data_IF_971964336339
#
_entry.id   IF_971964336339
#
_cell.length_a   1.000
_cell.length_b   1.000
_cell.length_c   1.000
_cell.angle_alpha   90.00
_cell.angle_beta   90.00
_cell.angle_gamma   90.00
#
_symmetry.space_group_name_H-M   'P 1'
#
loop_
_entity.id
_entity.type
_entity.pdbx_description
1 polymer ?
2 non-polymer ?
3 non-polymer ?
4 non-polymer ?
5 water ?
#
# COMPACT_ATOMS: atom_id res chain seq x y z
N UNK A 19 -6.52 24.97 13.92
CA UNK A 19 -7.32 23.78 13.63
C UNK A 19 -7.20 22.77 14.75
N UNK A 20 -7.31 21.49 14.40
CA UNK A 20 -7.22 20.47 15.42
C UNK A 20 -6.72 19.09 15.01
N UNK A 21 -6.06 18.88 13.86
CA UNK A 21 -5.45 17.57 13.64
C UNK A 21 -4.36 17.28 14.67
N UNK A 22 -4.14 16.00 14.90
CA UNK A 22 -3.02 15.53 15.73
C UNK A 22 -1.73 15.57 14.90
N UNK A 23 -0.69 16.17 15.45
CA UNK A 23 0.58 16.16 14.73
C UNK A 23 1.26 14.80 14.94
N UNK A 24 1.85 14.25 13.88
CA UNK A 24 2.49 12.94 13.91
C UNK A 24 3.92 13.14 13.42
N UNK A 25 4.91 13.03 14.30
CA UNK A 25 6.32 13.15 13.93
C UNK A 25 6.91 11.79 13.58
N UNK A 26 7.51 11.70 12.39
CA UNK A 26 8.04 10.42 11.91
C UNK A 26 9.39 10.59 11.22
N UNK A 27 10.06 9.44 11.06
CA UNK A 27 11.27 9.31 10.25
C UNK A 27 11.08 8.06 9.39
N UNK A 28 11.37 8.15 8.08
CA UNK A 28 11.19 6.98 7.20
C UNK A 28 12.08 5.81 7.62
N UNK A 29 13.15 6.06 8.35
CA UNK A 29 14.01 4.96 8.77
C UNK A 29 13.28 3.96 9.65
N UNK A 30 12.28 4.40 10.40
CA UNK A 30 11.83 3.62 11.55
C UNK A 30 10.62 2.75 11.19
N UNK A 31 10.66 1.46 11.46
CA UNK A 31 9.46 0.64 11.24
C UNK A 31 8.38 0.92 12.28
N UNK A 32 8.76 1.44 13.46
CA UNK A 32 7.75 1.88 14.41
C UNK A 32 7.02 3.09 13.90
N UNK A 33 7.76 4.05 13.33
CA UNK A 33 7.12 5.21 12.69
C UNK A 33 6.20 4.75 11.58
N UNK A 34 6.67 3.81 10.74
CA UNK A 34 5.85 3.26 9.67
C UNK A 34 4.51 2.76 10.20
N UNK A 35 4.56 1.93 11.24
CA UNK A 35 3.32 1.38 11.79
C UNK A 35 2.42 2.49 12.35
N UNK A 36 3.03 3.50 12.99
CA UNK A 36 2.22 4.60 13.49
C UNK A 36 1.53 5.37 12.39
N UNK A 37 2.24 5.60 11.28
CA UNK A 37 1.69 6.33 10.14
C UNK A 37 0.60 5.52 9.46
N UNK A 38 0.77 4.19 9.35
CA UNK A 38 -0.26 3.35 8.75
C UNK A 38 -1.53 3.37 9.58
N UNK A 39 -1.37 3.32 10.91
CA UNK A 39 -2.56 3.35 11.76
C UNK A 39 -3.26 4.69 11.65
N UNK A 40 -2.49 5.79 11.71
CA UNK A 40 -3.12 7.12 11.59
C UNK A 40 -3.79 7.29 10.23
N UNK A 41 -3.17 6.76 9.17
CA UNK A 41 -3.74 6.90 7.84
C UNK A 41 -5.12 6.25 7.75
N UNK A 42 -5.25 5.03 8.29
CA UNK A 42 -6.57 4.38 8.25
C UNK A 42 -7.57 5.12 9.12
N UNK A 43 -7.11 5.71 10.24
CA UNK A 43 -8.03 6.47 11.09
C UNK A 43 -8.48 7.79 10.49
N UNK A 44 -7.75 8.32 9.50
CA UNK A 44 -8.25 9.54 8.86
C UNK A 44 -9.68 9.37 8.37
N UNK A 45 -10.05 8.15 7.96
CA UNK A 45 -11.40 7.81 7.50
C UNK A 45 -12.42 7.61 8.60
N UNK A 46 -11.98 7.44 9.84
CA UNK A 46 -12.89 7.27 10.97
C UNK A 46 -13.19 8.59 11.69
N UNK A 47 -12.71 9.73 11.18
CA UNK A 47 -12.97 10.99 11.83
C UNK A 47 -11.76 11.64 12.48
N UNK A 48 -10.59 11.00 12.46
CA UNK A 48 -9.42 11.55 13.12
C UNK A 48 -8.58 12.35 12.14
N UNK A 49 -8.25 13.58 12.51
CA UNK A 49 -7.36 14.39 11.70
C UNK A 49 -5.91 14.17 12.14
N UNK A 50 -5.03 14.04 11.14
CA UNK A 50 -3.58 13.98 11.42
C UNK A 50 -2.83 14.87 10.45
N UNK A 51 -1.73 15.44 10.94
CA UNK A 51 -0.79 16.20 10.13
C UNK A 51 0.59 15.57 10.25
N UNK A 52 1.21 15.26 9.11
CA UNK A 52 2.53 14.64 9.09
C UNK A 52 3.61 15.68 9.32
N UNK A 53 4.53 15.39 10.25
CA UNK A 53 5.72 16.22 10.50
C UNK A 53 6.94 15.33 10.61
N UNK A 54 8.11 15.92 10.40
CA UNK A 54 9.33 15.13 10.40
C UNK A 54 10.13 15.33 11.69
N UNK A 55 10.71 14.23 12.17
CA UNK A 55 11.71 14.28 13.24
C UNK A 55 12.84 13.34 12.85
N UNK A 56 14.08 13.84 12.87
CA UNK A 56 15.23 13.05 12.43
C UNK A 56 15.79 12.23 13.59
N UNK A 57 15.74 10.91 13.46
CA UNK A 57 16.35 10.02 14.46
C UNK A 57 17.86 10.17 14.46
N UNK A 58 18.45 10.42 13.28
CA UNK A 58 19.89 10.63 13.21
C UNK A 58 20.28 11.89 13.99
N UNK A 59 19.58 12.99 13.75
CA UNK A 59 19.86 14.20 14.52
C UNK A 59 19.61 13.97 16.01
N UNK A 60 18.53 13.28 16.36
CA UNK A 60 18.22 13.08 17.77
C UNK A 60 19.28 12.29 18.50
N UNK A 61 19.94 11.36 17.81
CA UNK A 61 20.93 10.49 18.41
C UNK A 61 22.36 10.94 18.13
N UNK A 62 22.56 12.11 17.54
CA UNK A 62 23.92 12.57 17.23
C UNK A 62 24.68 12.85 18.53
N UNK A 63 25.94 12.44 18.64
CA UNK A 63 26.68 12.69 19.89
C UNK A 63 26.73 14.15 20.29
N UNK A 64 26.74 15.07 19.32
CA UNK A 64 26.81 16.49 19.66
C UNK A 64 25.52 17.00 20.26
N UNK A 65 24.41 16.28 20.07
CA UNK A 65 23.13 16.70 20.64
C UNK A 65 22.83 15.96 21.94
N UNK A 66 23.74 15.11 22.39
CA UNK A 66 23.50 14.28 23.57
C UNK A 66 23.48 15.14 24.82
N UNK A 67 22.37 15.08 25.56
CA UNK A 67 22.23 15.80 26.83
C UNK A 67 22.40 17.30 26.62
N UNK A 68 21.85 17.81 25.52
CA UNK A 68 21.92 19.22 25.19
C UNK A 68 20.50 19.78 25.17
N UNK A 69 20.28 20.86 25.93
CA UNK A 69 18.98 21.51 25.89
C UNK A 69 18.80 22.33 24.60
N UNK A 70 19.90 22.72 23.97
CA UNK A 70 19.89 23.45 22.71
C UNK A 70 20.51 22.57 21.64
N UNK A 71 19.79 22.36 20.54
CA UNK A 71 20.33 21.53 19.45
C UNK A 71 21.65 22.12 18.97
N UNK A 72 22.68 21.28 18.87
CA UNK A 72 24.00 21.69 18.43
C UNK A 72 24.33 21.30 16.99
N UNK A 73 23.63 20.30 16.43
CA UNK A 73 23.95 19.76 15.11
C UNK A 73 22.63 19.51 14.40
N UNK A 74 22.45 20.10 13.23
CA UNK A 74 21.17 19.99 12.52
C UNK A 74 21.35 19.11 11.28
N UNK A 75 20.42 18.19 11.05
CA UNK A 75 20.49 17.39 9.83
C UNK A 75 20.45 18.28 8.59
N UNK A 76 19.67 19.34 8.66
CA UNK A 76 19.49 20.26 7.54
C UNK A 76 20.69 21.12 7.23
N UNK A 77 21.76 21.05 8.03
CA UNK A 77 22.99 21.75 7.67
C UNK A 77 23.96 20.86 6.91
N UNK A 78 23.59 19.61 6.64
CA UNK A 78 24.57 18.69 6.07
C UNK A 78 24.44 18.59 4.56
N UNK A 79 25.55 18.45 3.82
CA UNK A 79 25.44 18.26 2.37
C UNK A 79 24.61 17.04 2.01
N UNK A 80 23.89 17.15 0.88
CA UNK A 80 23.03 16.06 0.45
C UNK A 80 23.81 14.77 0.27
N UNK A 81 25.07 14.85 -0.18
CA UNK A 81 25.86 13.67 -0.44
C UNK A 81 26.79 13.25 0.69
N UNK A 82 26.75 13.93 1.82
CA UNK A 82 27.60 13.59 2.94
C UNK A 82 27.23 12.26 3.57
N UNK A 83 28.25 11.50 3.99
CA UNK A 83 28.05 10.26 4.72
C UNK A 83 28.31 10.49 6.20
N UNK A 84 27.40 9.99 7.04
CA UNK A 84 27.63 10.00 8.46
C UNK A 84 28.66 8.95 8.85
N UNK A 85 29.03 8.97 10.12
CA UNK A 85 29.94 7.96 10.65
C UNK A 85 29.24 6.63 10.83
N UNK A 86 29.94 5.74 11.53
CA UNK A 86 29.43 4.38 11.69
C UNK A 86 28.32 4.33 12.72
N UNK A 87 27.69 3.14 12.81
CA UNK A 87 26.53 3.00 13.67
C UNK A 87 25.32 3.67 13.05
N UNK A 88 24.40 4.09 13.92
CA UNK A 88 23.14 4.67 13.44
C UNK A 88 23.38 5.93 12.61
N UNK A 89 24.49 6.62 12.86
CA UNK A 89 24.77 7.83 12.11
C UNK A 89 24.93 7.56 10.63
N UNK A 90 25.20 6.31 10.23
CA UNK A 90 25.31 6.01 8.81
C UNK A 90 24.02 6.28 8.07
N UNK A 91 22.90 6.44 8.79
CA UNK A 91 21.64 6.68 8.09
C UNK A 91 21.43 8.14 7.81
N UNK A 92 22.43 8.99 8.09
CA UNK A 92 22.30 10.40 7.80
C UNK A 92 21.87 10.66 6.35
N UNK A 93 22.66 10.18 5.37
CA UNK A 93 22.36 10.49 3.98
C UNK A 93 21.00 9.98 3.52
N UNK A 94 20.64 8.71 3.70
CA UNK A 94 19.32 8.29 3.20
C UNK A 94 18.17 9.05 3.85
N UNK A 95 18.25 9.29 5.15
CA UNK A 95 17.12 9.93 5.83
C UNK A 95 17.00 11.39 5.41
N UNK A 96 18.11 12.13 5.31
CA UNK A 96 17.99 13.50 4.84
C UNK A 96 17.39 13.54 3.44
N UNK A 97 17.86 12.66 2.55
CA UNK A 97 17.37 12.76 1.18
C UNK A 97 15.90 12.34 1.12
N UNK A 98 15.52 11.38 1.95
CA UNK A 98 14.13 10.94 1.94
C UNK A 98 13.22 12.05 2.44
N UNK A 99 13.64 12.74 3.51
CA UNK A 99 12.83 13.83 4.04
C UNK A 99 12.67 14.90 2.98
N UNK A 100 13.76 15.24 2.26
CA UNK A 100 13.59 16.34 1.32
C UNK A 100 12.68 15.95 0.18
N UNK A 101 12.74 14.68 -0.21
CA UNK A 101 11.86 14.24 -1.30
C UNK A 101 10.42 14.29 -0.85
N UNK A 102 10.19 13.99 0.42
CA UNK A 102 8.84 14.03 0.97
C UNK A 102 8.33 15.46 1.04
N UNK A 103 9.20 16.40 1.39
CA UNK A 103 8.76 17.80 1.39
C UNK A 103 8.41 18.22 -0.03
N UNK A 104 9.19 17.76 -1.02
CA UNK A 104 8.86 18.13 -2.40
C UNK A 104 7.50 17.57 -2.78
N UNK A 105 7.23 16.32 -2.38
CA UNK A 105 5.93 15.73 -2.66
C UNK A 105 4.81 16.51 -1.97
N UNK A 106 5.05 16.95 -0.73
CA UNK A 106 3.99 17.61 0.02
C UNK A 106 3.63 18.95 -0.60
N UNK A 107 4.47 19.49 -1.49
CA UNK A 107 4.04 20.71 -2.16
C UNK A 107 2.86 20.48 -3.09
N UNK A 108 2.51 19.24 -3.38
CA UNK A 108 1.35 18.94 -4.22
C UNK A 108 0.10 18.67 -3.40
N UNK A 109 0.14 18.94 -2.10
CA UNK A 109 -1.06 18.93 -1.28
C UNK A 109 -1.10 17.76 -0.31
N UNK A 110 -2.10 17.83 0.57
CA UNK A 110 -2.23 16.87 1.66
C UNK A 110 -2.35 15.43 1.18
N UNK A 111 -3.25 15.15 0.22
CA UNK A 111 -3.46 13.77 -0.17
C UNK A 111 -2.25 13.19 -0.90
N UNK A 112 -1.58 14.01 -1.73
CA UNK A 112 -0.36 13.54 -2.37
C UNK A 112 0.76 13.35 -1.36
N UNK A 113 0.76 14.12 -0.29
CA UNK A 113 1.78 13.97 0.74
C UNK A 113 1.63 12.64 1.45
N UNK A 114 0.41 12.32 1.90
CA UNK A 114 0.20 11.01 2.51
C UNK A 114 0.51 9.89 1.52
N UNK A 115 0.11 10.06 0.25
CA UNK A 115 0.36 9.00 -0.72
C UNK A 115 1.86 8.76 -0.91
N UNK A 116 2.64 9.85 -0.95
CA UNK A 116 4.08 9.67 -1.15
C UNK A 116 4.73 9.07 0.09
N UNK A 117 4.37 9.59 1.27
CA UNK A 117 4.97 9.10 2.51
C UNK A 117 4.67 7.63 2.70
N UNK A 118 3.41 7.22 2.48
CA UNK A 118 3.10 5.81 2.64
C UNK A 118 3.81 4.97 1.58
N UNK A 119 3.83 5.43 0.32
CA UNK A 119 4.55 4.69 -0.72
C UNK A 119 6.00 4.49 -0.35
N UNK A 120 6.67 5.53 0.15
CA UNK A 120 8.10 5.40 0.45
C UNK A 120 8.32 4.52 1.67
N UNK A 121 7.47 4.66 2.69
CA UNK A 121 7.52 3.75 3.84
C UNK A 121 7.37 2.31 3.39
N UNK A 122 6.39 2.05 2.51
CA UNK A 122 6.13 0.67 2.10
C UNK A 122 7.25 0.13 1.22
N UNK A 123 7.83 0.97 0.37
CA UNK A 123 8.99 0.53 -0.40
C UNK A 123 10.14 0.13 0.53
N UNK A 124 10.36 0.91 1.59
CA UNK A 124 11.49 0.60 2.46
C UNK A 124 11.20 -0.60 3.37
N UNK A 125 9.99 -0.69 3.94
CA UNK A 125 9.71 -1.67 4.98
C UNK A 125 8.97 -2.90 4.48
N UNK A 126 8.20 -2.80 3.40
CA UNK A 126 7.55 -3.99 2.83
C UNK A 126 8.36 -4.58 1.68
N UNK A 127 8.87 -3.74 0.78
CA UNK A 127 9.68 -4.25 -0.32
C UNK A 127 11.15 -4.42 0.05
N UNK A 128 11.59 -3.86 1.19
CA UNK A 128 12.97 -3.95 1.65
C UNK A 128 13.93 -3.21 0.73
N UNK A 129 13.47 -2.13 0.10
CA UNK A 129 14.34 -1.30 -0.71
C UNK A 129 15.08 -0.29 0.15
N UNK A 130 16.28 0.08 -0.30
CA UNK A 130 16.98 1.18 0.32
C UNK A 130 16.23 2.49 0.12
N UNK A 131 16.47 3.45 1.01
CA UNK A 131 15.96 4.80 0.80
C UNK A 131 16.94 5.51 -0.15
N UNK A 132 16.78 5.23 -1.44
CA UNK A 132 17.70 5.78 -2.44
C UNK A 132 16.87 6.38 -3.57
N UNK A 133 17.57 6.88 -4.60
CA UNK A 133 16.87 7.65 -5.63
C UNK A 133 15.83 6.80 -6.36
N UNK A 134 16.13 5.53 -6.64
CA UNK A 134 15.15 4.67 -7.28
C UNK A 134 13.92 4.51 -6.42
N UNK A 135 14.10 4.42 -5.09
CA UNK A 135 12.94 4.35 -4.20
C UNK A 135 12.14 5.64 -4.23
N UNK A 136 12.82 6.80 -4.22
CA UNK A 136 12.09 8.06 -4.25
C UNK A 136 11.27 8.18 -5.54
N UNK A 137 11.88 7.78 -6.67
CA UNK A 137 11.16 7.81 -7.94
C UNK A 137 9.97 6.84 -7.95
N UNK A 138 10.19 5.63 -7.46
CA UNK A 138 9.08 4.67 -7.45
C UNK A 138 7.98 5.13 -6.52
N UNK A 139 8.32 5.79 -5.40
CA UNK A 139 7.28 6.30 -4.51
C UNK A 139 6.50 7.42 -5.17
N UNK A 140 7.19 8.27 -5.94
CA UNK A 140 6.53 9.36 -6.63
C UNK A 140 5.55 8.83 -7.67
N UNK A 141 5.93 7.79 -8.41
CA UNK A 141 4.99 7.20 -9.37
C UNK A 141 3.85 6.48 -8.66
N UNK A 142 4.16 5.72 -7.61
CA UNK A 142 3.11 5.00 -6.90
C UNK A 142 2.10 5.95 -6.30
N UNK A 143 2.54 7.14 -5.90
CA UNK A 143 1.68 8.14 -5.28
C UNK A 143 0.92 8.98 -6.30
N UNK A 144 1.20 8.80 -7.58
CA UNK A 144 0.53 9.62 -8.58
C UNK A 144 0.94 11.07 -8.59
N UNK A 145 2.18 11.39 -8.23
CA UNK A 145 2.62 12.77 -8.26
C UNK A 145 2.70 13.27 -9.69
N UNK A 146 2.49 14.57 -9.85
CA UNK A 146 2.92 15.28 -11.05
C UNK A 146 4.44 15.29 -11.07
N UNK A 147 5.04 14.52 -11.98
CA UNK A 147 6.50 14.29 -11.94
C UNK A 147 7.28 15.52 -12.39
N UNK A 148 6.76 16.28 -13.36
CA UNK A 148 7.46 17.49 -13.74
C UNK A 148 7.45 18.51 -12.60
N UNK A 149 6.31 18.66 -11.91
CA UNK A 149 6.25 19.57 -10.76
C UNK A 149 7.14 19.08 -9.63
N UNK A 150 7.17 17.76 -9.41
CA UNK A 150 8.03 17.21 -8.36
C UNK A 150 9.50 17.49 -8.66
N UNK A 151 9.93 17.28 -9.90
CA UNK A 151 11.30 17.59 -10.28
C UNK A 151 11.64 19.05 -10.03
N UNK A 152 10.72 19.94 -10.42
CA UNK A 152 10.93 21.37 -10.20
C UNK A 152 11.09 21.68 -8.71
N UNK A 153 10.19 21.15 -7.89
CA UNK A 153 10.30 21.41 -6.46
C UNK A 153 11.56 20.82 -5.86
N UNK A 154 12.01 19.66 -6.36
CA UNK A 154 13.24 19.08 -5.85
C UNK A 154 14.46 19.92 -6.19
N UNK A 155 14.39 20.73 -7.24
CA UNK A 155 15.48 21.67 -7.49
C UNK A 155 15.61 22.74 -6.40
N UNK A 156 14.56 22.98 -5.61
CA UNK A 156 14.57 24.02 -4.59
C UNK A 156 15.12 23.45 -3.28
N UNK A 157 16.36 22.98 -3.35
CA UNK A 157 16.98 22.35 -2.19
C UNK A 157 16.94 23.25 -0.96
N UNK A 158 17.26 24.54 -1.12
CA UNK A 158 17.33 25.42 0.03
C UNK A 158 15.96 25.58 0.70
N UNK A 159 14.91 25.70 -0.11
CA UNK A 159 13.58 25.86 0.47
C UNK A 159 13.09 24.59 1.14
N UNK A 160 13.40 23.43 0.54
CA UNK A 160 13.01 22.17 1.18
C UNK A 160 13.75 22.00 2.51
N UNK A 161 15.01 22.45 2.56
CA UNK A 161 15.76 22.39 3.81
C UNK A 161 15.14 23.29 4.87
N UNK A 162 14.68 24.48 4.47
CA UNK A 162 14.02 25.37 5.41
C UNK A 162 12.75 24.73 5.97
N UNK A 163 11.97 24.07 5.10
CA UNK A 163 10.75 23.40 5.59
C UNK A 163 11.09 22.33 6.61
N UNK A 164 12.08 21.50 6.28
CA UNK A 164 12.47 20.44 7.19
C UNK A 164 12.98 21.02 8.51
N UNK A 165 13.83 22.04 8.43
CA UNK A 165 14.33 22.64 9.66
C UNK A 165 13.21 23.16 10.53
N UNK A 166 12.15 23.69 9.94
CA UNK A 166 11.03 24.14 10.77
C UNK A 166 10.38 22.96 11.50
N UNK A 167 10.22 21.82 10.82
CA UNK A 167 9.70 20.63 11.51
C UNK A 167 10.63 20.21 12.66
N UNK A 168 11.94 20.19 12.41
CA UNK A 168 12.88 19.72 13.42
C UNK A 168 12.92 20.69 14.60
N UNK A 169 12.66 21.97 14.36
CA UNK A 169 12.56 22.96 15.44
C UNK A 169 11.31 22.74 16.27
N UNK A 170 10.17 22.51 15.60
CA UNK A 170 8.94 22.20 16.33
C UNK A 170 9.10 20.96 17.19
N UNK A 171 9.73 19.93 16.62
CA UNK A 171 9.95 18.71 17.40
C UNK A 171 10.85 18.98 18.57
N UNK A 172 11.93 19.75 18.37
CA UNK A 172 12.84 20.00 19.48
C UNK A 172 12.15 20.78 20.59
N UNK A 173 11.25 21.71 20.23
CA UNK A 173 10.54 22.46 21.24
C UNK A 173 9.68 21.55 22.11
N UNK A 174 9.13 20.49 21.52
CA UNK A 174 8.34 19.54 22.32
C UNK A 174 9.19 18.51 23.06
N UNK A 175 10.50 18.43 22.80
CA UNK A 175 11.28 17.36 23.38
C UNK A 175 11.18 16.01 22.69
N UNK A 176 10.73 15.99 21.43
CA UNK A 176 10.60 14.74 20.70
C UNK A 176 11.91 13.99 20.70
N UNK A 177 11.84 12.69 20.98
CA UNK A 177 13.03 11.85 21.03
C UNK A 177 12.90 10.56 20.24
N UNK A 178 11.69 10.21 19.77
CA UNK A 178 11.51 8.97 19.04
C UNK A 178 10.36 9.13 18.06
N UNK A 179 10.21 8.14 17.19
CA UNK A 179 9.18 8.15 16.14
C UNK A 179 8.43 6.82 16.22
N UNK A 180 7.09 6.83 16.18
CA UNK A 180 6.24 8.02 15.96
C UNK A 180 5.93 8.72 17.26
N UNK A 181 5.89 10.04 17.23
CA UNK A 181 5.43 10.80 18.38
C UNK A 181 4.20 11.59 17.99
N UNK A 182 3.13 11.49 18.77
CA UNK A 182 1.86 12.13 18.48
C UNK A 182 1.64 13.28 19.45
N UNK A 183 1.27 14.44 18.90
CA UNK A 183 0.92 15.63 19.68
C UNK A 183 -0.59 15.83 19.53
N UNK A 184 -1.31 15.46 20.60
CA UNK A 184 -2.76 15.55 20.61
C UNK A 184 -3.27 16.97 20.83
N UNK A 185 -2.37 17.89 21.14
CA UNK A 185 -2.76 19.23 21.58
C UNK A 185 -2.97 19.27 23.08
N UNK A 186 -3.06 20.50 23.58
CA UNK A 186 -3.35 20.65 25.00
C UNK A 186 -2.23 20.19 25.91
N UNK A 187 -1.02 20.04 25.38
CA UNK A 187 0.12 19.60 26.15
C UNK A 187 0.32 18.10 26.23
N UNK A 188 -0.55 17.31 25.56
CA UNK A 188 -0.46 15.85 25.59
C UNK A 188 0.28 15.37 24.36
N UNK A 189 1.50 14.91 24.57
CA UNK A 189 2.44 14.49 23.53
C UNK A 189 3.07 13.18 24.00
N UNK A 190 3.14 12.18 23.12
CA UNK A 190 3.87 10.97 23.51
C UNK A 190 4.35 10.16 22.31
N UNK A 191 5.52 9.55 22.52
CA UNK A 191 6.04 8.44 21.71
C UNK A 191 5.12 7.23 21.86
N UNK A 192 4.79 6.59 20.74
CA UNK A 192 3.87 5.44 20.72
C UNK A 192 4.55 4.32 19.93
N UNK A 193 5.15 3.38 20.63
CA UNK A 193 5.93 2.30 20.03
C UNK A 193 5.15 1.00 20.11
N UNK A 194 4.78 0.43 18.96
CA UNK A 194 4.11 -0.87 18.98
C UNK A 194 4.64 -1.73 17.83
N UNK A 195 4.61 -3.05 18.04
CA UNK A 195 5.35 -3.97 17.18
C UNK A 195 4.58 -4.51 15.98
N UNK A 196 3.25 -4.57 16.04
CA UNK A 196 2.48 -5.28 15.03
C UNK A 196 1.78 -4.28 14.12
N UNK A 197 1.90 -4.50 12.81
CA UNK A 197 1.20 -3.66 11.86
C UNK A 197 -0.28 -3.76 12.09
N UNK A 198 -0.94 -2.60 12.24
CA UNK A 198 -2.33 -2.48 12.66
C UNK A 198 -3.02 -1.53 11.67
N UNK A 199 -3.63 -2.12 10.64
CA UNK A 199 -4.33 -1.39 9.58
C UNK A 199 -5.82 -1.65 9.54
N UNK A 200 -6.26 -2.75 10.12
CA UNK A 200 -7.69 -3.03 10.12
C UNK A 200 -8.40 -1.87 10.81
N UNK A 201 -9.41 -1.28 10.18
CA UNK A 201 -10.04 -0.08 10.79
C UNK A 201 -10.52 -0.29 12.22
N UNK A 202 -11.15 -1.43 12.51
CA UNK A 202 -11.61 -1.70 13.87
C UNK A 202 -10.45 -1.80 14.86
N UNK A 203 -9.40 -2.56 14.49
CA UNK A 203 -8.26 -2.69 15.39
C UNK A 203 -7.51 -1.38 15.55
N UNK A 204 -7.42 -0.58 14.48
CA UNK A 204 -6.74 0.71 14.59
C UNK A 204 -7.49 1.64 15.53
N UNK A 205 -8.83 1.64 15.45
CA UNK A 205 -9.60 2.46 16.38
C UNK A 205 -9.38 2.02 17.82
N UNK A 206 -9.37 0.71 18.08
CA UNK A 206 -9.14 0.25 19.45
C UNK A 206 -7.78 0.72 19.96
N UNK A 207 -6.74 0.55 19.13
CA UNK A 207 -5.39 0.92 19.51
C UNK A 207 -5.26 2.42 19.79
N UNK A 208 -5.79 3.24 18.89
CA UNK A 208 -5.77 4.68 19.08
C UNK A 208 -6.53 5.10 20.34
N UNK A 209 -7.64 4.42 20.65
CA UNK A 209 -8.36 4.79 21.86
C UNK A 209 -7.57 4.44 23.12
N UNK A 210 -6.82 3.33 23.10
CA UNK A 210 -5.90 3.07 24.21
C UNK A 210 -4.94 4.24 24.38
N UNK A 211 -4.33 4.68 23.27
CA UNK A 211 -3.33 5.73 23.37
C UNK A 211 -3.93 7.03 23.88
N UNK A 212 -5.06 7.46 23.31
CA UNK A 212 -5.61 8.74 23.73
C UNK A 212 -6.15 8.66 25.16
N UNK A 213 -6.76 7.52 25.54
CA UNK A 213 -7.21 7.36 26.92
C UNK A 213 -6.03 7.43 27.89
N UNK A 214 -4.88 6.87 27.51
CA UNK A 214 -3.71 6.96 28.39
C UNK A 214 -3.27 8.40 28.54
N UNK A 215 -3.25 9.17 27.45
CA UNK A 215 -2.74 10.53 27.57
C UNK A 215 -3.73 11.49 28.19
N UNK A 216 -5.02 11.19 28.14
CA UNK A 216 -6.02 12.08 28.73
C UNK A 216 -6.41 11.68 30.14
N UNK A 217 -5.97 10.53 30.64
CA UNK A 217 -6.31 10.11 32.00
C UNK A 217 -5.91 11.16 33.03
N UNK A 218 -6.80 11.38 34.02
CA UNK A 218 -6.54 12.34 35.08
C UNK A 218 -5.41 11.88 35.99
N UNK A 219 -5.01 10.62 35.89
CA UNK A 219 -3.85 10.15 36.65
C UNK A 219 -2.54 10.71 36.12
N UNK A 220 -2.56 11.33 34.93
CA UNK A 220 -1.37 11.90 34.30
C UNK A 220 -0.31 10.82 34.14
N UNK A 221 -0.66 9.82 33.34
CA UNK A 221 0.29 8.78 32.97
C UNK A 221 1.38 9.40 32.11
N UNK A 222 2.63 9.17 32.48
CA UNK A 222 3.78 9.69 31.75
C UNK A 222 4.45 8.61 30.92
N UNK A 223 4.54 7.37 31.44
CA UNK A 223 5.25 6.31 30.74
C UNK A 223 4.60 4.98 31.04
N UNK A 224 4.35 4.20 29.99
CA UNK A 224 4.17 2.75 30.09
C UNK A 224 5.26 2.16 29.21
N UNK A 225 6.15 1.35 29.78
CA UNK A 225 7.31 0.91 29.00
C UNK A 225 7.79 -0.48 29.38
N UNK A 226 7.76 -1.42 28.42
CA UNK A 226 8.29 -2.76 28.69
C UNK A 226 9.80 -2.74 28.80
N UNK A 227 10.38 -3.47 29.76
CA UNK A 227 11.82 -3.68 29.76
C UNK A 227 12.20 -4.71 28.71
N UNK A 228 13.51 -4.86 28.54
CA UNK A 228 14.09 -5.88 27.69
C UNK A 228 14.72 -6.93 28.60
N UNK A 229 14.19 -8.16 28.64
CA UNK A 229 14.71 -9.23 29.51
C UNK A 229 16.13 -9.61 29.11
N UNK B 20 5.20 -18.35 -23.25
CA UNK B 20 3.82 -17.99 -22.94
C UNK B 20 3.69 -17.62 -21.45
N UNK B 21 3.12 -16.46 -21.17
CA UNK B 21 3.07 -16.00 -19.78
C UNK B 21 2.10 -16.86 -18.99
N UNK B 22 2.34 -16.92 -17.67
CA UNK B 22 1.40 -17.56 -16.74
C UNK B 22 0.15 -16.69 -16.62
N UNK B 23 -1.04 -17.30 -16.75
CA UNK B 23 -2.26 -16.53 -16.52
C UNK B 23 -2.53 -16.44 -15.02
N UNK B 24 -2.89 -15.26 -14.55
CA UNK B 24 -3.12 -15.01 -13.13
C UNK B 24 -4.53 -14.48 -12.98
N UNK B 25 -5.44 -15.31 -12.42
CA UNK B 25 -6.84 -14.93 -12.23
C UNK B 25 -7.04 -14.32 -10.85
N UNK B 26 -7.59 -13.10 -10.81
CA UNK B 26 -7.70 -12.37 -9.55
C UNK B 26 -9.05 -11.69 -9.44
N UNK B 27 -9.39 -11.33 -8.20
CA UNK B 27 -10.53 -10.49 -7.86
C UNK B 27 -10.01 -9.41 -6.91
N UNK B 28 -10.37 -8.14 -7.16
CA UNK B 28 -9.93 -7.06 -6.28
C UNK B 28 -10.43 -7.22 -4.85
N UNK B 29 -11.49 -7.98 -4.62
CA UNK B 29 -12.00 -8.16 -3.27
C UNK B 29 -11.01 -8.87 -2.37
N UNK B 30 -10.14 -9.70 -2.94
CA UNK B 30 -9.44 -10.71 -2.15
C UNK B 30 -8.07 -10.22 -1.71
N UNK B 31 -7.74 -10.25 -0.41
CA UNK B 31 -6.38 -9.93 0.01
C UNK B 31 -5.39 -11.01 -0.39
N UNK B 32 -5.88 -12.24 -0.60
CA UNK B 32 -5.00 -13.28 -1.11
C UNK B 32 -4.65 -13.02 -2.56
N UNK B 33 -5.63 -12.61 -3.37
CA UNK B 33 -5.34 -12.20 -4.74
C UNK B 33 -4.38 -11.02 -4.76
N UNK B 34 -4.62 -10.03 -3.89
CA UNK B 34 -3.70 -8.91 -3.75
C UNK B 34 -2.27 -9.40 -3.56
N UNK B 35 -2.05 -10.30 -2.58
CA UNK B 35 -0.68 -10.76 -2.35
C UNK B 35 -0.13 -11.52 -3.55
N UNK B 36 -0.99 -12.29 -4.24
CA UNK B 36 -0.52 -13.00 -5.43
C UNK B 36 -0.10 -12.03 -6.53
N UNK B 37 -0.87 -10.97 -6.74
CA UNK B 37 -0.56 -10.03 -7.81
C UNK B 37 0.69 -9.23 -7.44
N UNK B 38 0.86 -8.89 -6.15
CA UNK B 38 2.08 -8.21 -5.72
C UNK B 38 3.30 -9.08 -5.98
N UNK B 39 3.20 -10.36 -5.61
CA UNK B 39 4.34 -11.24 -5.84
C UNK B 39 4.62 -11.39 -7.33
N UNK B 40 3.57 -11.50 -8.15
CA UNK B 40 3.79 -11.62 -9.59
C UNK B 40 4.43 -10.36 -10.17
N UNK B 41 4.04 -9.18 -9.66
CA UNK B 41 4.60 -7.92 -10.14
C UNK B 41 6.10 -7.88 -9.88
N UNK B 42 6.51 -8.25 -8.66
CA UNK B 42 7.95 -8.32 -8.35
C UNK B 42 8.64 -9.33 -9.26
N UNK B 43 8.02 -10.50 -9.46
CA UNK B 43 8.63 -11.55 -10.28
C UNK B 43 8.80 -11.12 -11.74
N UNK B 44 7.96 -10.21 -12.23
CA UNK B 44 8.17 -9.66 -13.57
C UNK B 44 9.55 -9.03 -13.69
N UNK B 45 9.99 -8.34 -12.64
CA UNK B 45 11.31 -7.74 -12.61
C UNK B 45 12.43 -8.75 -12.68
N UNK B 46 12.15 -9.99 -12.31
CA UNK B 46 13.10 -11.09 -12.39
C UNK B 46 12.90 -11.95 -13.63
N UNK B 47 12.02 -11.55 -14.55
CA UNK B 47 11.89 -12.21 -15.82
C UNK B 47 10.68 -13.11 -15.99
N UNK B 48 9.83 -13.25 -14.97
CA UNK B 48 8.67 -14.12 -15.05
C UNK B 48 7.53 -13.40 -15.76
N UNK B 49 6.94 -14.04 -16.75
CA UNK B 49 5.84 -13.43 -17.50
C UNK B 49 4.50 -13.81 -16.89
N UNK B 50 3.63 -12.82 -16.77
CA UNK B 50 2.27 -13.00 -16.24
C UNK B 50 1.29 -12.20 -17.08
N UNK B 51 0.11 -12.77 -17.30
CA UNK B 51 -1.01 -12.05 -17.89
C UNK B 51 -2.12 -11.97 -16.85
N UNK B 52 -2.60 -10.76 -16.58
CA UNK B 52 -3.65 -10.58 -15.59
C UNK B 52 -5.02 -10.92 -16.19
N UNK B 53 -5.77 -11.76 -15.49
CA UNK B 53 -7.12 -12.10 -15.90
C UNK B 53 -8.02 -12.03 -14.68
N UNK B 54 -9.32 -11.93 -14.93
CA UNK B 54 -10.29 -11.73 -13.86
C UNK B 54 -11.11 -12.98 -13.61
N UNK B 55 -11.31 -13.29 -12.32
CA UNK B 55 -12.25 -14.31 -11.88
C UNK B 55 -13.09 -13.66 -10.78
N UNK B 56 -14.42 -13.76 -10.88
CA UNK B 56 -15.31 -13.15 -9.89
C UNK B 56 -15.61 -14.13 -8.77
N UNK B 57 -15.23 -13.77 -7.55
CA UNK B 57 -15.57 -14.58 -6.39
C UNK B 57 -17.06 -14.58 -6.16
N UNK B 58 -17.73 -13.45 -6.42
CA UNK B 58 -19.18 -13.39 -6.24
C UNK B 58 -19.85 -14.37 -7.18
N UNK B 59 -19.43 -14.39 -8.44
CA UNK B 59 -19.99 -15.36 -9.36
C UNK B 59 -19.64 -16.79 -8.95
N UNK B 60 -18.36 -17.02 -8.63
CA UNK B 60 -17.95 -18.38 -8.32
C UNK B 60 -18.70 -18.95 -7.12
N UNK B 61 -19.05 -18.09 -6.17
CA UNK B 61 -19.63 -18.54 -4.92
C UNK B 61 -21.14 -18.46 -4.96
N UNK B 62 -21.72 -18.04 -6.09
CA UNK B 62 -23.16 -17.84 -6.16
C UNK B 62 -23.88 -19.18 -6.00
N UNK B 63 -24.92 -19.24 -5.15
CA UNK B 63 -25.69 -20.48 -5.06
C UNK B 63 -26.27 -20.94 -6.39
N UNK B 64 -26.57 -20.02 -7.30
CA UNK B 64 -27.07 -20.45 -8.60
C UNK B 64 -26.04 -21.25 -9.38
N UNK B 65 -24.75 -21.12 -9.05
CA UNK B 65 -23.69 -21.79 -9.78
C UNK B 65 -23.15 -23.00 -9.03
N UNK B 66 -23.67 -23.28 -7.84
CA UNK B 66 -23.12 -24.38 -7.05
C UNK B 66 -23.46 -25.72 -7.68
N UNK B 67 -22.44 -26.57 -7.86
CA UNK B 67 -22.61 -27.90 -8.43
C UNK B 67 -23.24 -27.86 -9.81
N UNK B 68 -22.96 -26.80 -10.58
CA UNK B 68 -23.47 -26.66 -11.93
C UNK B 68 -22.33 -26.90 -12.92
N UNK B 69 -22.57 -27.76 -13.91
CA UNK B 69 -21.59 -27.96 -14.96
C UNK B 69 -21.51 -26.78 -15.90
N UNK B 70 -22.60 -26.01 -16.01
CA UNK B 70 -22.67 -24.82 -16.85
C UNK B 70 -23.02 -23.64 -15.97
N UNK B 71 -22.29 -22.54 -16.13
CA UNK B 71 -22.58 -21.35 -15.33
C UNK B 71 -24.02 -20.92 -15.57
N UNK B 72 -24.74 -20.64 -14.47
CA UNK B 72 -26.13 -20.21 -14.53
C UNK B 72 -26.32 -18.72 -14.27
N UNK B 73 -25.36 -18.06 -13.59
CA UNK B 73 -25.48 -16.66 -13.20
C UNK B 73 -24.14 -16.02 -13.48
N UNK B 74 -24.12 -15.02 -14.35
CA UNK B 74 -22.89 -14.33 -14.74
C UNK B 74 -22.85 -12.96 -14.09
N UNK B 75 -21.70 -12.60 -13.50
CA UNK B 75 -21.55 -11.25 -12.98
C UNK B 75 -21.82 -10.22 -14.06
N UNK B 76 -21.37 -10.50 -15.29
CA UNK B 76 -21.46 -9.54 -16.38
C UNK B 76 -22.86 -9.38 -16.94
N UNK B 77 -23.82 -10.16 -16.49
CA UNK B 77 -25.21 -9.94 -16.86
C UNK B 77 -25.92 -9.00 -15.87
N UNK B 78 -25.25 -8.59 -14.79
CA UNK B 78 -26.03 -7.92 -13.77
C UNK B 78 -26.01 -6.40 -13.98
N UNK B 79 -27.14 -5.74 -13.80
CA UNK B 79 -27.13 -4.27 -13.93
C UNK B 79 -26.27 -3.66 -12.85
N UNK B 80 -25.73 -2.48 -13.16
CA UNK B 80 -24.97 -1.70 -12.20
C UNK B 80 -25.79 -0.60 -11.53
N UNK B 81 -27.10 -0.76 -11.45
CA UNK B 81 -27.90 0.22 -10.75
C UNK B 81 -27.77 0.11 -9.23
N UNK B 82 -28.85 0.46 -8.54
CA UNK B 82 -28.92 0.29 -7.10
C UNK B 82 -28.65 -1.17 -6.72
N UNK B 83 -27.90 -1.36 -5.63
CA UNK B 83 -27.71 -2.70 -5.05
C UNK B 83 -29.06 -3.30 -4.65
N UNK B 84 -29.07 -4.63 -4.52
CA UNK B 84 -30.27 -5.35 -4.06
C UNK B 84 -30.98 -6.05 -5.19
N UNK B 85 -32.21 -6.49 -4.91
CA UNK B 85 -32.98 -7.28 -5.85
C UNK B 85 -32.67 -8.76 -5.77
N UNK B 86 -33.48 -9.55 -6.48
CA UNK B 86 -33.39 -11.00 -6.38
C UNK B 86 -32.05 -11.49 -6.93
N UNK B 87 -31.40 -12.34 -6.15
CA UNK B 87 -30.12 -12.89 -6.54
C UNK B 87 -28.93 -12.01 -6.25
N UNK B 88 -29.14 -10.82 -5.68
CA UNK B 88 -28.02 -9.93 -5.39
C UNK B 88 -27.17 -10.53 -4.28
N UNK B 89 -25.86 -10.45 -4.42
CA UNK B 89 -25.02 -10.85 -3.31
C UNK B 89 -23.98 -9.82 -2.89
N UNK B 90 -23.60 -9.89 -1.63
CA UNK B 90 -22.75 -8.86 -1.08
C UNK B 90 -21.48 -8.75 -1.90
N UNK B 91 -21.07 -7.51 -2.18
CA UNK B 91 -19.84 -7.15 -2.93
C UNK B 91 -20.00 -7.33 -4.42
N UNK B 92 -21.20 -7.65 -4.91
CA UNK B 92 -21.43 -7.78 -6.34
C UNK B 92 -21.15 -6.46 -7.07
N UNK B 93 -21.81 -5.37 -6.64
CA UNK B 93 -21.62 -4.09 -7.33
C UNK B 93 -20.20 -3.57 -7.27
N UNK B 94 -19.55 -3.48 -6.11
CA UNK B 94 -18.19 -2.93 -6.12
C UNK B 94 -17.23 -3.79 -6.93
N UNK B 95 -17.36 -5.12 -6.87
CA UNK B 95 -16.40 -5.94 -7.61
C UNK B 95 -16.63 -5.85 -9.12
N UNK B 96 -17.89 -5.81 -9.57
CA UNK B 96 -18.15 -5.62 -11.00
C UNK B 96 -17.61 -4.27 -11.46
N UNK B 97 -17.92 -3.20 -10.72
CA UNK B 97 -17.41 -1.87 -11.07
C UNK B 97 -15.90 -1.86 -11.13
N UNK B 98 -15.24 -2.52 -10.18
CA UNK B 98 -13.79 -2.49 -10.17
C UNK B 98 -13.21 -3.23 -11.36
N UNK B 99 -13.81 -4.39 -11.69
CA UNK B 99 -13.34 -5.14 -12.85
C UNK B 99 -13.50 -4.31 -14.13
N UNK B 100 -14.64 -3.64 -14.29
CA UNK B 100 -14.83 -2.88 -15.53
C UNK B 100 -13.85 -1.73 -15.61
N UNK B 101 -13.59 -1.05 -14.49
CA UNK B 101 -12.62 0.03 -14.48
C UNK B 101 -11.24 -0.48 -14.86
N UNK B 102 -10.89 -1.67 -14.37
CA UNK B 102 -9.61 -2.28 -14.72
C UNK B 102 -9.52 -2.64 -16.19
N UNK B 103 -10.61 -3.14 -16.79
CA UNK B 103 -10.59 -3.39 -18.24
C UNK B 103 -10.42 -2.09 -19.03
N UNK B 104 -11.11 -1.03 -18.59
CA UNK B 104 -10.95 0.26 -19.25
C UNK B 104 -9.50 0.73 -19.16
N UNK B 105 -8.87 0.56 -17.98
CA UNK B 105 -7.47 0.93 -17.85
C UNK B 105 -6.59 0.10 -18.77
N UNK B 106 -6.89 -1.20 -18.89
CA UNK B 106 -6.04 -2.07 -19.70
C UNK B 106 -6.14 -1.76 -21.19
N UNK B 107 -7.16 -1.01 -21.60
CA UNK B 107 -7.18 -0.54 -22.98
C UNK B 107 -6.06 0.44 -23.29
N UNK B 108 -5.36 0.94 -22.27
CA UNK B 108 -4.19 1.79 -22.48
C UNK B 108 -2.88 1.03 -22.42
N UNK B 109 -2.94 -0.29 -22.39
CA UNK B 109 -1.75 -1.11 -22.55
C UNK B 109 -1.38 -1.85 -21.28
N UNK B 110 -0.38 -2.71 -21.45
CA UNK B 110 -0.02 -3.70 -20.44
C UNK B 110 0.54 -3.04 -19.17
N UNK B 111 1.49 -2.12 -19.33
CA UNK B 111 2.09 -1.53 -18.15
C UNK B 111 1.08 -0.69 -17.36
N UNK B 112 0.22 0.04 -18.06
CA UNK B 112 -0.82 0.81 -17.37
C UNK B 112 -1.85 -0.11 -16.74
N UNK B 113 -2.11 -1.28 -17.34
CA UNK B 113 -3.00 -2.25 -16.70
C UNK B 113 -2.45 -2.72 -15.36
N UNK B 114 -1.18 -3.14 -15.33
CA UNK B 114 -0.55 -3.50 -14.06
C UNK B 114 -0.56 -2.34 -13.09
N UNK B 115 -0.25 -1.13 -13.57
CA UNK B 115 -0.17 -0.01 -12.64
C UNK B 115 -1.52 0.29 -12.02
N UNK B 116 -2.59 0.23 -12.82
CA UNK B 116 -3.93 0.47 -12.29
C UNK B 116 -4.35 -0.65 -11.33
N UNK B 117 -4.08 -1.90 -11.70
CA UNK B 117 -4.55 -2.99 -10.85
C UNK B 117 -3.82 -2.97 -9.51
N UNK B 118 -2.50 -2.76 -9.54
CA UNK B 118 -1.74 -2.64 -8.29
C UNK B 118 -2.23 -1.47 -7.47
N UNK B 119 -2.43 -0.31 -8.11
CA UNK B 119 -2.90 0.87 -7.37
C UNK B 119 -4.22 0.61 -6.68
N UNK B 120 -5.19 0.03 -7.39
CA UNK B 120 -6.50 -0.19 -6.81
C UNK B 120 -6.44 -1.25 -5.70
N UNK B 121 -5.68 -2.32 -5.91
CA UNK B 121 -5.47 -3.29 -4.84
C UNK B 121 -4.94 -2.62 -3.59
N UNK B 122 -3.96 -1.75 -3.74
CA UNK B 122 -3.33 -1.17 -2.56
C UNK B 122 -4.26 -0.17 -1.89
N UNK B 123 -5.00 0.60 -2.69
CA UNK B 123 -6.02 1.48 -2.10
C UNK B 123 -7.00 0.67 -1.26
N UNK B 124 -7.39 -0.52 -1.76
CA UNK B 124 -8.40 -1.28 -1.03
C UNK B 124 -7.81 -2.01 0.18
N UNK B 125 -6.63 -2.64 0.03
CA UNK B 125 -6.17 -3.54 1.07
C UNK B 125 -5.15 -2.91 1.99
N UNK B 126 -4.37 -1.93 1.51
CA UNK B 126 -3.44 -1.22 2.40
C UNK B 126 -4.05 0.07 2.94
N UNK B 127 -4.73 0.85 2.10
CA UNK B 127 -5.34 2.09 2.59
C UNK B 127 -6.74 1.88 3.14
N UNK B 128 -7.34 0.70 2.92
CA UNK B 128 -8.62 0.34 3.52
C UNK B 128 -9.76 1.20 3.00
N UNK B 129 -9.68 1.54 1.73
CA UNK B 129 -10.76 2.25 1.06
C UNK B 129 -11.68 1.27 0.35
N UNK B 130 -12.96 1.66 0.27
CA UNK B 130 -13.92 0.85 -0.48
C UNK B 130 -13.57 0.88 -1.96
N UNK B 131 -14.07 -0.14 -2.68
CA UNK B 131 -13.94 -0.17 -4.14
C UNK B 131 -15.07 0.69 -4.72
N UNK B 132 -14.85 2.01 -4.69
CA UNK B 132 -15.87 2.97 -5.09
C UNK B 132 -15.28 3.93 -6.11
N UNK B 133 -16.13 4.85 -6.58
CA UNK B 133 -15.72 5.71 -7.68
C UNK B 133 -14.48 6.54 -7.34
N UNK B 134 -14.42 7.06 -6.11
CA UNK B 134 -13.25 7.83 -5.70
C UNK B 134 -11.99 7.00 -5.76
N UNK B 135 -12.09 5.74 -5.34
CA UNK B 135 -10.92 4.86 -5.40
C UNK B 135 -10.52 4.57 -6.85
N UNK B 136 -11.50 4.33 -7.73
CA UNK B 136 -11.15 4.10 -9.13
C UNK B 136 -10.45 5.32 -9.72
N UNK B 137 -10.96 6.51 -9.43
CA UNK B 137 -10.35 7.73 -9.94
C UNK B 137 -8.91 7.87 -9.42
N UNK B 138 -8.71 7.60 -8.13
CA UNK B 138 -7.37 7.72 -7.56
C UNK B 138 -6.41 6.69 -8.16
N UNK B 139 -6.91 5.46 -8.40
CA UNK B 139 -6.07 4.46 -9.05
C UNK B 139 -5.70 4.87 -10.47
N UNK B 140 -6.64 5.53 -11.19
CA UNK B 140 -6.34 6.01 -12.53
C UNK B 140 -5.24 7.07 -12.51
N UNK B 141 -5.33 7.99 -11.54
CA UNK B 141 -4.27 9.00 -11.36
C UNK B 141 -2.93 8.33 -11.06
N UNK B 142 -2.92 7.37 -10.15
CA UNK B 142 -1.64 6.77 -9.79
C UNK B 142 -1.06 5.95 -10.93
N UNK B 143 -1.92 5.38 -11.77
CA UNK B 143 -1.44 4.62 -12.90
C UNK B 143 -0.99 5.51 -14.05
N UNK B 144 -1.27 6.81 -13.98
CA UNK B 144 -0.88 7.70 -15.06
C UNK B 144 -1.70 7.54 -16.31
N UNK B 145 -2.96 7.14 -16.17
CA UNK B 145 -3.82 6.96 -17.34
C UNK B 145 -4.09 8.31 -18.00
N UNK B 146 -4.29 8.25 -19.31
CA UNK B 146 -4.98 9.31 -20.04
C UNK B 146 -6.43 9.32 -19.58
N UNK B 147 -6.81 10.34 -18.79
CA UNK B 147 -8.10 10.32 -18.14
C UNK B 147 -9.25 10.54 -19.12
N UNK B 148 -9.02 11.29 -20.20
CA UNK B 148 -10.07 11.48 -21.19
C UNK B 148 -10.37 10.17 -21.92
N UNK B 149 -9.31 9.48 -22.35
CA UNK B 149 -9.47 8.16 -22.96
C UNK B 149 -10.13 7.18 -21.99
N UNK B 150 -9.71 7.20 -20.72
CA UNK B 150 -10.29 6.31 -19.73
C UNK B 150 -11.78 6.57 -19.55
N UNK B 151 -12.19 7.84 -19.47
CA UNK B 151 -13.62 8.14 -19.39
C UNK B 151 -14.36 7.63 -20.63
N UNK B 152 -13.76 7.82 -21.81
CA UNK B 152 -14.40 7.34 -23.02
C UNK B 152 -14.58 5.83 -23.00
N UNK B 153 -13.55 5.10 -22.55
CA UNK B 153 -13.67 3.65 -22.51
C UNK B 153 -14.66 3.21 -21.45
N UNK B 154 -14.74 3.92 -20.32
CA UNK B 154 -15.72 3.53 -19.30
C UNK B 154 -17.15 3.78 -19.77
N UNK B 155 -17.34 4.71 -20.70
CA UNK B 155 -18.66 4.86 -21.31
C UNK B 155 -19.05 3.65 -22.17
N UNK B 156 -18.07 2.86 -22.57
CA UNK B 156 -18.32 1.65 -23.37
C UNK B 156 -18.56 0.45 -22.45
N UNK B 157 -19.56 0.61 -21.58
CA UNK B 157 -19.82 -0.40 -20.55
C UNK B 157 -20.08 -1.76 -21.19
N UNK B 158 -20.82 -1.79 -22.31
CA UNK B 158 -21.13 -3.06 -22.94
C UNK B 158 -19.87 -3.76 -23.44
N UNK B 159 -18.93 -2.99 -24.02
CA UNK B 159 -17.70 -3.59 -24.49
C UNK B 159 -16.83 -4.11 -23.36
N UNK B 160 -16.78 -3.36 -22.25
CA UNK B 160 -16.01 -3.82 -21.10
C UNK B 160 -16.60 -5.10 -20.52
N UNK B 161 -17.93 -5.18 -20.47
CA UNK B 161 -18.58 -6.38 -19.98
C UNK B 161 -18.23 -7.57 -20.86
N UNK B 162 -18.19 -7.38 -22.19
CA UNK B 162 -17.82 -8.48 -23.07
C UNK B 162 -16.39 -8.96 -22.81
N UNK B 163 -15.47 -8.03 -22.57
CA UNK B 163 -14.10 -8.41 -22.23
C UNK B 163 -14.05 -9.22 -20.93
N UNK B 164 -14.78 -8.72 -19.92
CA UNK B 164 -14.78 -9.39 -18.63
C UNK B 164 -15.39 -10.77 -18.74
N UNK B 165 -16.51 -10.90 -19.48
CA UNK B 165 -17.16 -12.20 -19.64
C UNK B 165 -16.20 -13.19 -20.27
N UNK B 166 -15.37 -12.74 -21.21
CA UNK B 166 -14.40 -13.68 -21.80
C UNK B 166 -13.43 -14.20 -20.75
N UNK B 167 -12.99 -13.34 -19.84
CA UNK B 167 -12.15 -13.83 -18.72
C UNK B 167 -12.90 -14.81 -17.84
N UNK B 168 -14.14 -14.47 -17.49
CA UNK B 168 -14.94 -15.34 -16.61
C UNK B 168 -15.21 -16.69 -17.25
N UNK B 169 -15.40 -16.71 -18.58
CA UNK B 169 -15.58 -17.95 -19.31
C UNK B 169 -14.31 -18.79 -19.29
N UNK B 170 -13.16 -18.17 -19.52
CA UNK B 170 -11.92 -18.92 -19.53
C UNK B 170 -11.65 -19.52 -18.15
N UNK B 171 -11.93 -18.74 -17.11
CA UNK B 171 -11.79 -19.25 -15.76
C UNK B 171 -12.73 -20.41 -15.51
N UNK B 172 -13.99 -20.30 -15.96
CA UNK B 172 -14.93 -21.38 -15.76
C UNK B 172 -14.50 -22.66 -16.45
N UNK B 173 -13.90 -22.54 -17.66
CA UNK B 173 -13.44 -23.72 -18.36
C UNK B 173 -12.33 -24.41 -17.59
N UNK B 174 -11.50 -23.65 -16.86
CA UNK B 174 -10.47 -24.29 -16.05
C UNK B 174 -10.99 -24.81 -14.71
N UNK B 175 -12.23 -24.49 -14.33
CA UNK B 175 -12.70 -24.81 -13.01
C UNK B 175 -12.24 -23.86 -11.92
N UNK B 176 -11.79 -22.66 -12.26
CA UNK B 176 -11.29 -21.75 -11.23
C UNK B 176 -12.35 -21.54 -10.14
N UNK B 177 -11.91 -21.56 -8.86
CA UNK B 177 -12.79 -21.44 -7.71
C UNK B 177 -12.31 -20.43 -6.70
N UNK B 178 -11.08 -19.94 -6.82
CA UNK B 178 -10.62 -18.95 -5.88
C UNK B 178 -9.54 -18.09 -6.52
N UNK B 179 -9.14 -17.06 -5.77
CA UNK B 179 -8.14 -16.13 -6.26
C UNK B 179 -7.04 -15.96 -5.22
N UNK B 180 -5.76 -15.96 -5.64
CA UNK B 180 -5.31 -15.98 -7.03
C UNK B 180 -5.15 -17.39 -7.56
N UNK B 181 -5.53 -17.62 -8.81
CA UNK B 181 -5.25 -18.91 -9.43
C UNK B 181 -4.29 -18.69 -10.59
N UNK B 182 -3.23 -19.48 -10.64
CA UNK B 182 -2.19 -19.39 -11.64
C UNK B 182 -2.27 -20.57 -12.59
N UNK B 183 -2.31 -20.26 -13.88
CA UNK B 183 -2.28 -21.26 -14.95
C UNK B 183 -0.88 -21.19 -15.56
N UNK B 184 -0.05 -22.18 -15.24
CA UNK B 184 1.32 -22.24 -15.74
C UNK B 184 1.39 -22.74 -17.17
N UNK B 185 0.27 -23.19 -17.73
CA UNK B 185 0.28 -23.85 -19.02
C UNK B 185 0.49 -25.35 -18.85
N UNK B 186 0.27 -26.06 -19.94
CA UNK B 186 0.53 -27.48 -19.91
C UNK B 186 -0.37 -28.28 -19.00
N UNK B 187 -1.51 -27.70 -18.60
CA UNK B 187 -2.44 -28.38 -17.72
C UNK B 187 -2.18 -28.17 -16.24
N UNK B 188 -1.17 -27.37 -15.87
CA UNK B 188 -0.83 -27.15 -14.47
C UNK B 188 -1.43 -25.82 -14.02
N UNK B 189 -2.46 -25.88 -13.18
CA UNK B 189 -3.27 -24.75 -12.73
C UNK B 189 -3.52 -24.93 -11.25
N UNK B 190 -3.30 -23.87 -10.46
CA UNK B 190 -3.67 -24.01 -9.06
C UNK B 190 -3.94 -22.67 -8.38
N UNK B 191 -4.86 -22.74 -7.44
CA UNK B 191 -5.07 -21.74 -6.41
C UNK B 191 -3.89 -21.69 -5.47
N UNK B 192 -3.41 -20.47 -5.16
CA UNK B 192 -2.20 -20.26 -4.36
C UNK B 192 -2.53 -19.25 -3.27
N UNK B 193 -2.86 -19.74 -2.08
CA UNK B 193 -3.35 -18.91 -0.98
C UNK B 193 -2.24 -18.78 0.05
N UNK B 194 -1.70 -17.58 0.23
CA UNK B 194 -0.73 -17.38 1.30
C UNK B 194 -1.04 -16.09 2.07
N UNK B 195 -0.61 -16.05 3.33
CA UNK B 195 -1.09 -15.02 4.26
C UNK B 195 -0.20 -13.78 4.36
N UNK B 196 1.09 -13.87 4.03
CA UNK B 196 2.03 -12.78 4.30
C UNK B 196 2.46 -12.11 3.01
N UNK B 197 2.34 -10.77 2.99
CA UNK B 197 2.79 -10.00 1.85
C UNK B 197 4.27 -10.29 1.58
N UNK B 198 4.57 -10.66 0.34
CA UNK B 198 5.90 -11.11 -0.06
C UNK B 198 6.34 -10.26 -1.26
N UNK B 199 7.09 -9.20 -0.98
CA UNK B 199 7.53 -8.30 -2.01
C UNK B 199 9.05 -8.19 -2.11
N UNK B 200 9.79 -8.67 -1.13
CA UNK B 200 11.24 -8.76 -1.28
C UNK B 200 11.57 -9.67 -2.45
N UNK B 201 12.43 -9.26 -3.37
CA UNK B 201 12.61 -10.04 -4.60
C UNK B 201 13.06 -11.48 -4.38
N UNK B 202 14.03 -11.73 -3.51
CA UNK B 202 14.49 -13.10 -3.34
C UNK B 202 13.42 -13.93 -2.63
N UNK B 203 12.71 -13.33 -1.67
CA UNK B 203 11.60 -14.03 -1.02
C UNK B 203 10.52 -14.40 -2.04
N UNK B 204 10.22 -13.49 -2.97
CA UNK B 204 9.20 -13.78 -3.98
C UNK B 204 9.67 -14.88 -4.93
N UNK B 205 10.93 -14.84 -5.35
CA UNK B 205 11.45 -15.90 -6.21
C UNK B 205 11.43 -17.25 -5.50
N UNK B 206 11.79 -17.28 -4.21
CA UNK B 206 11.76 -18.54 -3.47
C UNK B 206 10.34 -19.09 -3.34
N UNK B 207 9.39 -18.19 -3.06
CA UNK B 207 8.00 -18.63 -2.93
C UNK B 207 7.48 -19.19 -4.26
N UNK B 208 7.80 -18.50 -5.35
CA UNK B 208 7.35 -18.93 -6.67
C UNK B 208 7.97 -20.26 -7.04
N UNK B 209 9.25 -20.45 -6.69
CA UNK B 209 9.89 -21.73 -6.98
C UNK B 209 9.22 -22.88 -6.26
N UNK B 210 8.82 -22.66 -5.02
CA UNK B 210 8.11 -23.70 -4.30
C UNK B 210 6.77 -24.02 -4.97
N UNK B 211 6.03 -22.98 -5.39
CA UNK B 211 4.76 -23.22 -6.07
C UNK B 211 4.96 -24.01 -7.38
N UNK B 212 5.87 -23.54 -8.24
CA UNK B 212 6.01 -24.21 -9.52
C UNK B 212 6.59 -25.61 -9.35
N UNK B 213 7.49 -25.80 -8.38
CA UNK B 213 7.99 -27.14 -8.10
C UNK B 213 6.88 -28.07 -7.66
N UNK B 214 5.94 -27.58 -6.83
CA UNK B 214 4.83 -28.40 -6.41
C UNK B 214 3.98 -28.82 -7.60
N UNK B 215 3.69 -27.87 -8.50
CA UNK B 215 2.83 -28.24 -9.61
C UNK B 215 3.53 -29.09 -10.67
N UNK B 216 4.85 -29.01 -10.79
CA UNK B 216 5.54 -29.81 -11.79
C UNK B 216 6.07 -31.13 -11.24
N UNK B 217 5.95 -31.37 -9.94
CA UNK B 217 6.39 -32.64 -9.36
C UNK B 217 5.74 -33.84 -10.06
N UNK B 218 6.56 -34.86 -10.32
CA UNK B 218 6.02 -36.07 -10.95
C UNK B 218 5.12 -36.85 -10.01
N UNK B 219 5.07 -36.50 -8.73
CA UNK B 219 4.07 -37.14 -7.86
C UNK B 219 2.66 -36.67 -8.15
N UNK B 220 2.49 -35.62 -8.97
CA UNK B 220 1.18 -35.04 -9.27
C UNK B 220 0.46 -34.64 -8.00
N UNK B 221 1.06 -33.68 -7.31
CA UNK B 221 0.45 -33.07 -6.13
C UNK B 221 -0.79 -32.30 -6.55
N UNK B 222 -1.92 -32.61 -5.92
CA UNK B 222 -3.19 -31.96 -6.22
C UNK B 222 -3.54 -30.89 -5.21
N UNK B 223 -3.27 -31.14 -3.92
CA UNK B 223 -3.67 -30.20 -2.89
C UNK B 223 -2.70 -30.26 -1.73
N UNK B 224 -2.27 -29.11 -1.25
CA UNK B 224 -1.69 -28.93 0.08
C UNK B 224 -2.58 -27.91 0.75
N UNK B 225 -3.24 -28.28 1.86
CA UNK B 225 -4.24 -27.37 2.43
C UNK B 225 -4.29 -27.51 3.95
N UNK B 226 -4.04 -26.38 4.62
CA UNK B 226 -4.14 -26.32 6.08
C UNK B 226 -5.60 -26.35 6.51
N UNK B 227 -5.92 -27.10 7.53
CA UNK B 227 -7.25 -26.99 8.14
C UNK B 227 -7.39 -25.74 8.97
N UNK B 228 -8.56 -25.61 9.60
CA UNK B 228 -8.81 -24.54 10.54
C UNK B 228 -9.10 -25.18 11.89
N UNK B 229 -8.24 -24.98 12.89
CA UNK B 229 -8.43 -25.52 14.23
C UNK B 229 -9.69 -25.00 14.90
X LIG C 1 22.76 12.55 -3.52
X LIG C 1 23.84 12.29 -4.10
X LIG C 1 21.94 13.47 -3.77
X LIG C 1 22.39 11.57 -2.32
X LIG D 1 16.72 0.99 8.72
X LIG D 1 17.86 0.80 7.74
X LIG D 1 17.18 1.50 10.07
X LIG D 1 15.74 1.97 8.10
X LIG D 1 16.07 -0.31 8.91
X LIG D 1 17.33 0.32 6.52
X LIG D 1 16.13 1.43 11.01
X LIG D 1 15.24 1.60 6.81
X LIG E 1 13.26 3.23 15.49
X LIG E 1 13.52 2.42 14.56
X LIG E 1 12.17 3.84 15.74
X LIG E 1 14.48 3.54 16.43
X LIG F 1 -3.42 -6.44 14.95
X LIG F 1 -2.75 -5.50 15.76
X LIG F 1 -3.48 -5.94 13.50
X LIG F 1 -4.80 -5.63 13.10
X LIG F 1 -4.88 -4.89 11.89
X LIG F 1 -4.28 -5.65 10.71
X LIG F 1 -3.40 -4.81 10.01
X LIG G 1 -2.19 -5.70 5.69
X LIG G 1 -1.18 -6.30 5.21
X LIG G 1 -3.29 -5.40 5.12
X LIG G 1 -2.07 -5.27 7.19
X LIG H 1 15.14 29.64 -2.13
X LIG H 1 14.15 28.84 -1.78
X LIG H 1 16.09 30.19 -1.40
X LIG H 1 15.19 29.97 -3.64
X LIG I 1 -3.20 11.02 -5.00
X LIG I 1 -3.30 10.29 -3.99
X LIG I 1 -2.40 10.90 -6.01
X LIG I 1 -4.20 12.23 -4.98
X LIG J 1 9.83 27.36 2.97
X LIG J 1 10.22 27.16 1.63
X LIG J 1 8.53 28.16 2.97
X LIG J 1 7.55 27.44 2.30
X LIG J 1 6.97 28.12 1.23
X LIG J 1 7.98 28.23 0.10
X LIG J 1 7.76 29.31 -0.79
X LIG K 1 17.62 4.74 17.89
X LIG K 1 17.08 3.68 18.33
X LIG K 1 17.07 5.86 17.63
X LIG K 1 19.17 4.63 17.68
X LIG L 1 23.40 -0.07 13.52
X LIG L 1 24.64 -0.08 13.26
X LIG L 1 22.67 0.92 13.81
X LIG L 1 22.70 -1.48 13.51
X LIG M 1 7.69 -0.22 -9.21
X LIG M 1 7.59 -1.22 -8.43
X LIG M 1 8.45 -0.06 -10.22
X LIG M 1 6.75 0.99 -8.83
X LIG N 1 5.66 17.45 6.43
X LIG N 1 6.12 18.40 7.13
X LIG N 1 4.93 17.47 5.37
X LIG N 1 6.02 16.08 6.94
X LIG O 1 -13.86 -12.59 -0.23
X LIG O 1 -12.76 -11.72 -0.43
X LIG O 1 -15.13 -12.08 -0.92
X LIG O 1 -16.07 -13.12 -1.06
X LIG O 1 -17.25 -12.79 -1.74
X LIG O 1 -17.95 -14.06 -2.23
X LIG O 1 -19.34 -13.95 -2.20
X LIG P 1 -13.71 -7.23 1.21
X LIG P 1 -14.78 -6.19 1.53
X LIG P 1 -14.28 -8.65 1.17
X LIG P 1 -13.05 -6.92 -0.11
X LIG P 1 -12.70 -7.20 2.27
X LIG P 1 -14.23 -4.90 1.36
X LIG P 1 -13.20 -9.56 1.17
X LIG P 1 -11.67 -7.16 0.02
X LIG Q 1 -9.16 -5.89 3.34
X LIG Q 1 -7.90 -6.03 3.18
X LIG Q 1 -9.89 -4.89 3.02
X LIG Q 1 -9.90 -7.11 3.97
X LIG R 1 -1.47 -20.52 -20.80
X LIG R 1 -0.52 -20.92 -21.53
X LIG R 1 -2.71 -20.44 -21.07
X LIG R 1 -1.08 -20.04 -19.37
X LIG S 1 -7.64 11.09 -25.61
X LIG S 1 -6.69 11.76 -25.10
X LIG S 1 -8.89 11.21 -25.41
X LIG S 1 -7.19 9.98 -26.62
#
# INVERSE_FOLDING_TARGET
>A
MHHHHHHTPQPTDAQPTDAQPTDLYFDFLSPYAWRGVEMAHVLRGSGEGFRLRHFSLVQGNHPQNKDQETVQWWLTDQPLGAEGGSGYMKYQRPSLNAFLAAHAAARQGEEKSWAFALALFRLHHEDKRDLDEAAFQDAATRAGLDLSQWKQDRQDEAGLRRELRADLEAAAALGVFGTPTFDLGGGDVAYFKFEELTRDPQAARDLWNLFTSTLRSEARVATIRRPVPKKG
>B
MHHHHHHTPQPTDAQPTDAQPTDLYFDFLSPYAWRGVEMAHVLRGSGEGFRLRHFSLVQGNHPQNKDQETVQWWLTDQPLGAEGGSGYMKYQRPSLNAFLAAHAAARQGEEKSWAFALALFRLHHEDKRDLDEAAFQDAATRAGLDLSQWKQDRQDEAGLRRELRADLEAAAALGVFGTPTFDLGGGDVAYFKFEELTRDPQAARDLWNLFTSTLRSEARVATIRRPVPKKG
>C hetero
1 ACT C O OXT CH3
>D hetero
1 TRS C C1 C2 C3 N O1 O2 O3
>E hetero
1 ACT C O OXT CH3
>F hetero
1 PEG C1 O1 C2 O2 C3 C4 O4
>G hetero
1 ACT C O OXT CH3
>H hetero
1 ACT C O OXT CH3
>I hetero
1 ACT C O OXT CH3
>J hetero
1 PEG C1 O1 C2 O2 C3 C4 O4
>K hetero
1 ACT C O OXT CH3
>L hetero
1 ACT C O OXT CH3
>M hetero
1 ACT C O OXT CH3
>N hetero
1 ACT C O OXT CH3
>O hetero
1 PEG C1 O1 C2 O2 C3 C4 O4
>P hetero
1 TRS C C1 C2 C3 N O1 O2 O3
>Q hetero
1 ACT C O OXT CH3
>R hetero
1 ACT C O OXT CH3
>S hetero
1 ACT C O OXT CH3
#
